data_IF_271443583835
#
_entry.id   IF_271443583835
#
_cell.length_a   1.000
_cell.length_b   1.000
_cell.length_c   1.000
_cell.angle_alpha   90.00
_cell.angle_beta   90.00
_cell.angle_gamma   90.00
#
_symmetry.space_group_name_H-M   'P 1'
#
loop_
_entity.id
_entity.type
_entity.pdbx_description
1 polymer ?
#
# COMPACT_ATOMS: atom_id res chain seq x y z
N UNK A 1 -6.68 7.76 -19.43
CA UNK A 1 -6.76 6.73 -19.14
C UNK A 1 -6.53 5.68 -19.56
N UNK A 2 -5.68 4.98 -19.20
CA UNK A 2 -4.06 3.80 -19.68
C UNK A 2 -5.14 2.32 -20.23
N UNK A 3 -6.49 2.40 -20.55
CA UNK A 3 -7.03 1.32 -21.19
C UNK A 3 -7.61 0.26 -20.28
N UNK A 4 -7.05 -0.02 -19.15
CA UNK A 4 -7.18 -1.03 -18.52
C UNK A 4 -8.01 -0.90 -17.32
N UNK A 5 -9.04 -1.84 -16.93
CA UNK A 5 -9.64 -1.85 -16.08
C UNK A 5 -9.85 -2.08 -14.82
N UNK A 6 -9.99 -1.86 -13.78
CA UNK A 6 -9.60 -2.34 -12.42
C UNK A 6 -9.52 -3.49 -12.31
N UNK A 7 -9.98 -4.49 -12.62
CA UNK A 7 -10.00 -5.81 -12.53
C UNK A 7 -8.52 -6.64 -12.95
N UNK A 8 -8.57 -5.94 -14.33
CA UNK A 8 -7.40 -6.13 -15.17
C UNK A 8 -6.13 -5.51 -14.56
N UNK A 9 -5.81 -4.62 -14.11
CA UNK A 9 -4.70 -4.10 -12.57
C UNK A 9 -4.40 -4.76 -11.88
N UNK A 10 -5.39 -5.94 -11.18
CA UNK A 10 -4.78 -6.56 -10.07
C UNK A 10 -4.21 -7.87 -10.70
N UNK A 11 -4.64 -8.36 -11.96
CA UNK A 11 -3.99 -9.35 -12.57
C UNK A 11 -2.91 -8.69 -13.37
N UNK A 12 -1.79 -7.71 -13.86
CA UNK A 12 -1.02 -7.49 -13.82
C UNK A 12 0.12 -8.58 -12.79
N UNK A 13 1.41 -8.40 -12.96
CA UNK A 13 2.35 -9.21 -13.12
C UNK A 13 2.93 -8.69 -11.45
N UNK A 14 2.96 -7.85 -11.37
CA UNK A 14 3.03 -6.51 -9.97
C UNK A 14 2.55 -6.87 -8.82
N UNK A 15 1.25 -7.76 -9.01
CA UNK A 15 0.37 -8.32 -7.83
C UNK A 15 0.90 -9.86 -7.55
N UNK A 16 0.65 -9.92 -5.95
CA UNK A 16 0.63 -11.12 -5.60
C UNK A 16 -0.69 -11.46 -4.77
N UNK A 17 -1.56 -12.71 -4.54
CA UNK A 17 -2.27 -12.68 -3.31
C UNK A 17 -1.76 -13.13 -1.88
N UNK A 18 -2.20 -12.05 -1.07
CA UNK A 18 -2.14 -11.65 0.00
C UNK A 18 -2.47 -12.68 1.24
N UNK A 19 -2.36 -12.48 2.97
CA UNK A 19 -2.29 -13.66 3.27
C UNK A 19 -3.95 -13.67 4.10
N UNK A 20 -4.95 -12.65 3.72
CA UNK A 20 -6.48 -12.49 3.48
C UNK A 20 -7.11 -12.87 2.36
N UNK A 21 -6.22 -13.16 0.96
CA UNK A 21 -6.90 -13.13 -0.27
C UNK A 21 -6.80 -12.08 -1.04
N UNK A 22 -6.67 -10.99 -0.83
CA UNK A 22 -6.46 -9.37 -1.04
C UNK A 22 -5.28 -9.04 -2.01
N UNK A 23 -5.64 -8.83 -3.05
CA UNK A 23 -4.31 -8.37 -3.95
C UNK A 23 -3.05 -7.29 -3.32
N UNK A 24 -1.98 -7.86 -2.88
CA UNK A 24 -0.46 -7.24 -2.22
C UNK A 24 0.13 -6.93 -3.10
N UNK A 25 0.81 -5.79 -2.96
CA UNK A 25 1.69 -5.23 -4.85
C UNK A 25 3.27 -5.84 -4.03
N UNK A 26 4.11 -6.52 -4.81
CA UNK A 26 5.17 -7.20 -5.12
C UNK A 26 5.97 -5.40 -4.22
N UNK A 27 7.33 -5.32 -3.75
CA UNK A 27 8.57 -4.70 -3.92
C UNK A 27 7.59 -3.19 -2.82
N UNK A 28 6.56 -3.53 -2.38
CA UNK A 28 6.01 -2.76 -1.20
C UNK A 28 6.53 -2.48 -0.03
N UNK A 29 7.02 -1.32 0.34
CA UNK A 29 7.91 -1.36 2.06
C UNK A 29 6.77 -1.66 3.11
N UNK A 30 5.30 -1.26 3.21
CA UNK A 30 4.42 -2.43 3.77
C UNK A 30 3.79 -2.44 3.16
N UNK A 31 2.75 -3.72 3.23
CA UNK A 31 1.49 -4.00 3.01
C UNK A 31 0.34 -4.80 4.53
N UNK A 32 -0.25 -3.99 4.35
CA UNK A 32 -1.47 -3.90 5.52
C UNK A 32 -2.61 -4.71 5.01
N UNK A 33 -2.54 -5.91 5.90
CA UNK A 33 -4.37 -6.44 4.98
C UNK A 33 -5.36 -6.11 6.61
N UNK A 34 -6.39 -6.17 6.48
CA UNK A 34 -7.68 -6.27 7.39
C UNK A 34 -9.21 -5.91 6.97
N UNK A 35 -9.70 -6.14 8.17
CA UNK A 35 -11.15 -6.01 7.91
C UNK A 35 -11.78 -4.29 8.25
N UNK A 36 -12.35 -3.65 7.62
CA UNK A 36 -13.16 -2.59 7.79
C UNK A 36 -14.18 -2.82 9.00
N UNK A 37 -13.35 -1.67 10.10
CA UNK A 37 -14.35 -2.14 11.08
C UNK A 37 -16.00 -0.62 11.29
N UNK A 38 -15.88 0.22 10.48
CA UNK A 38 -15.97 1.47 10.26
C UNK A 38 -15.82 2.10 9.10
N UNK A 39 -17.20 2.69 8.31
CA UNK A 39 -17.32 3.36 7.48
C UNK A 39 -17.90 4.88 7.74
N UNK A 40 -16.96 5.95 7.64
CA UNK A 40 -17.83 7.12 7.96
C UNK A 40 -17.87 8.21 6.73
N UNK A 41 -19.17 9.25 6.07
CA UNK A 41 -19.10 9.63 5.01
C UNK A 41 -18.90 11.21 5.54
N UNK A 42 -17.59 11.76 5.03
CA UNK A 42 -17.29 13.07 4.71
C UNK A 42 -16.98 13.49 3.80
N UNK A 43 -18.31 14.33 3.45
CA UNK A 43 -18.42 15.79 2.31
C UNK A 43 -18.73 14.53 0.92
N UNK A 44 -17.55 14.70 0.13
CA UNK A 44 -17.75 13.98 -0.75
C UNK A 44 -17.02 12.45 -0.67
N UNK A 45 -16.46 12.35 0.29
CA UNK A 45 -15.01 11.56 0.54
C UNK A 45 -15.94 10.65 1.95
N UNK A 46 -14.94 9.12 1.80
CA UNK A 46 -15.54 8.14 2.63
C UNK A 46 -14.23 8.00 3.40
N UNK A 47 -14.12 7.83 4.71
CA UNK A 47 -13.27 7.76 6.04
C UNK A 47 -13.43 5.86 6.49
N UNK A 48 -12.73 5.06 5.90
CA UNK A 48 -12.53 3.96 6.24
C UNK A 48 -11.54 3.64 7.55
N UNK A 49 -11.91 2.79 8.53
CA UNK A 49 -11.37 2.16 9.66
C UNK A 49 -11.22 0.79 9.22
N UNK A 50 -10.09 0.39 9.80
CA UNK A 50 -9.79 -0.80 9.07
C UNK A 50 -8.96 -1.69 10.30
N UNK A 51 -9.47 -2.78 11.10
CA UNK A 51 -9.10 -3.14 12.01
C UNK A 51 -8.07 -4.22 11.03
N UNK A 52 -6.72 -4.08 11.69
CA UNK A 52 -5.26 -5.10 10.77
C UNK A 52 -5.36 -6.22 11.57
N UNK A 53 -5.59 -7.12 10.23
CA UNK A 53 -4.94 -8.88 10.54
C UNK A 53 -3.34 -8.91 9.85
N UNK A 54 -3.37 -8.48 8.82
CA UNK A 54 -1.83 -8.92 8.64
C UNK A 54 -1.54 -7.60 8.31
N UNK A 55 0.35 -7.62 8.75
CA UNK A 55 1.40 -6.85 8.31
C UNK A 55 2.82 -7.55 7.74
N UNK A 56 2.92 -7.25 6.65
CA UNK A 56 4.10 -7.07 5.91
C UNK A 56 5.00 -6.22 5.64
N UNK A 57 6.07 -6.13 5.94
CA UNK A 57 7.16 -5.46 5.89
C UNK A 57 8.41 -5.78 5.00
N UNK A 58 8.89 -5.16 3.94
CA UNK A 58 10.04 -5.40 3.12
C UNK A 58 11.52 -5.15 4.23
N UNK A 59 12.43 -5.53 4.13
CA UNK A 59 13.85 -5.91 4.90
C UNK A 59 14.44 -4.32 4.38
N UNK A 60 14.15 -3.84 2.91
CA UNK A 60 14.97 -2.86 2.72
C UNK A 60 13.76 -1.83 1.57
N UNK A 61 14.20 -0.49 1.48
CA UNK A 61 13.78 -0.07 0.77
C UNK A 61 14.05 1.49 1.71
N UNK A 62 13.16 2.79 0.29
CA UNK A 62 13.41 3.96 0.57
C UNK A 62 11.65 4.51 0.39
N UNK A 63 11.15 5.38 1.67
CA UNK A 63 9.95 6.12 1.19
C UNK A 63 10.08 7.07 0.33
N UNK A 64 8.60 6.77 -0.34
CA UNK A 64 8.25 7.98 -1.09
C UNK A 64 7.18 9.04 -0.66
N UNK A 65 7.33 9.92 -0.84
CA UNK A 65 6.74 11.01 -0.33
C UNK A 65 5.81 11.83 -1.48
N UNK A 66 4.78 12.56 -1.49
CA UNK A 66 4.29 13.13 -2.14
C UNK A 66 4.02 14.73 -1.58
N UNK A 67 4.85 15.64 -2.19
CA UNK A 67 4.96 17.11 -1.96
C UNK A 67 4.62 17.88 -2.85
N UNK A 68 4.16 19.04 -3.04
CA UNK A 68 4.20 20.06 -3.81
C UNK A 68 3.68 19.35 -5.56
N UNK A 69 2.68 18.30 -5.66
CA UNK A 69 2.44 17.32 -6.82
C UNK A 69 3.33 16.95 -7.46
N UNK A 70 4.78 16.26 -6.61
CA UNK A 70 5.18 15.70 -6.89
C UNK A 70 6.15 14.19 -6.18
N UNK A 71 6.77 13.47 -6.80
CA UNK A 71 7.62 12.09 -5.85
C UNK A 71 9.10 12.67 -5.17
N UNK A 72 9.31 12.68 -3.78
CA UNK A 72 10.25 12.65 -4.04
C UNK A 72 10.68 11.05 -3.14
N UNK A 73 11.72 10.94 -3.36
CA UNK A 73 12.63 9.54 -2.50
C UNK A 73 12.82 10.29 -1.16
N UNK A 74 12.93 9.39 0.11
CA UNK A 74 13.26 9.66 1.55
C UNK A 74 14.15 8.52 1.58
N UNK A 75 15.46 8.52 1.54
CA UNK A 75 16.66 7.78 1.74
C UNK A 75 16.63 7.01 3.20
N UNK A 76 16.32 5.93 3.50
CA UNK A 76 16.97 5.70 4.85
C UNK A 76 18.15 5.38 5.30
N UNK A 77 18.88 5.67 5.78
CA UNK A 77 20.21 5.42 6.51
C UNK A 77 20.17 4.17 7.01
N UNK A 78 21.09 2.92 6.33
CA UNK A 78 20.73 1.87 7.64
C UNK A 78 21.41 2.21 8.56
N UNK A 79 21.06 2.48 9.97
CA UNK A 79 22.10 2.04 10.59
C UNK A 79 22.94 0.50 10.82
N UNK A 80 23.92 1.08 10.42
CA UNK A 80 25.11 -0.57 10.89
C UNK A 80 24.76 -0.66 12.19
N UNK A 81 24.71 -1.61 12.29
CA UNK A 81 24.22 -2.44 13.75
C UNK A 81 26.27 -2.74 13.77
N UNK A 82 26.93 -2.35 14.75
CA UNK A 82 28.02 -1.82 15.37
C UNK A 82 27.92 -3.45 16.21
#
# INVERSE_FOLDING_TARGET
>A
MTGVTMEERFALSGWQQGALGQPVLKGSLASLEGEISQVQTIGTHLVYLVEIRNITLSPQGHGLIYFKRRFHPVMMEMEVAV
#
